data_IF_483657338041
#
_entry.id   IF_483657338041
#
_cell.length_a   1.000
_cell.length_b   1.000
_cell.length_c   1.000
_cell.angle_alpha   90.00
_cell.angle_beta   90.00
_cell.angle_gamma   90.00
#
_symmetry.space_group_name_H-M   'P 1'
#
loop_
_entity.id
_entity.type
_entity.pdbx_description
1 polymer ?
#
# COMPACT_ATOMS: atom_id res chain seq x y z
N UNK A 1 -65.29 10.44 20.94
CA UNK A 1 -63.74 11.27 21.88
C UNK A 1 -63.12 10.11 21.85
N UNK A 2 -61.82 11.06 20.90
CA UNK A 2 -60.54 10.35 21.00
C UNK A 2 -59.49 11.04 21.41
N UNK A 3 -58.83 10.67 22.32
CA UNK A 3 -57.93 11.90 23.08
C UNK A 3 -56.67 11.45 22.31
N UNK A 4 -55.98 12.20 21.73
CA UNK A 4 -54.67 12.74 20.74
C UNK A 4 -53.51 12.35 22.37
N UNK A 5 -52.28 11.46 22.38
CA UNK A 5 -51.33 11.53 23.17
C UNK A 5 -50.43 12.33 21.95
N UNK A 6 -49.91 13.08 23.16
CA UNK A 6 -48.72 14.25 22.38
C UNK A 6 -47.86 12.90 22.07
N UNK A 7 -47.29 13.71 21.16
CA UNK A 7 -45.83 12.74 20.29
C UNK A 7 -44.22 12.65 20.89
N UNK A 8 -43.90 11.87 21.12
CA UNK A 8 -42.57 11.18 21.88
C UNK A 8 -40.89 12.54 21.02
N UNK A 9 -41.46 13.38 19.61
CA UNK A 9 -40.22 13.20 18.98
C UNK A 9 -39.97 14.83 19.71
N UNK A 10 -38.53 15.10 20.16
CA UNK A 10 -38.27 16.45 20.32
C UNK A 10 -38.22 17.38 18.79
N UNK A 11 -38.76 18.21 18.56
CA UNK A 11 -38.87 19.30 17.72
C UNK A 11 -37.57 19.74 18.31
N UNK A 12 -36.46 20.36 17.51
CA UNK A 12 -35.26 21.48 17.73
C UNK A 12 -34.31 20.71 17.78
N UNK A 13 -33.59 20.30 16.74
CA UNK A 13 -32.21 20.22 16.67
C UNK A 13 -31.68 21.21 15.26
N UNK A 14 -31.16 22.17 15.73
CA UNK A 14 -30.56 22.90 15.06
C UNK A 14 -30.13 22.53 13.90
N UNK A 15 -29.60 23.31 12.60
CA UNK A 15 -28.97 22.21 11.35
C UNK A 15 -27.50 22.11 12.18
N UNK A 16 -27.19 20.96 12.51
CA UNK A 16 -25.75 21.22 12.04
C UNK A 16 -24.42 21.80 11.18
N UNK A 17 -24.24 23.45 11.40
CA UNK A 17 -23.33 23.63 10.44
C UNK A 17 -22.62 22.46 9.74
N UNK A 18 -22.96 22.20 8.34
CA UNK A 18 -21.85 21.34 7.02
C UNK A 18 -20.74 21.86 7.43
N UNK A 19 -19.86 21.05 8.02
CA UNK A 19 -18.21 21.12 7.65
C UNK A 19 -18.10 20.86 6.38
N UNK A 20 -18.08 22.13 5.04
CA UNK A 20 -17.67 21.32 4.04
C UNK A 20 -16.26 20.87 4.32
N UNK A 21 -16.80 19.52 3.81
CA UNK A 21 -14.89 18.59 3.52
C UNK A 21 -13.92 19.85 3.51
N UNK A 22 -13.07 19.42 4.25
CA UNK A 22 -11.66 20.42 3.93
C UNK A 22 -11.28 20.24 2.61
N UNK A 23 -11.14 20.93 1.62
CA UNK A 23 -10.67 20.20 0.24
C UNK A 23 -8.91 19.81 0.51
N UNK A 24 -9.19 18.59 0.27
CA UNK A 24 -7.91 17.38 0.18
C UNK A 24 -6.75 18.39 -0.99
N UNK A 25 -5.85 19.62 0.43
CA UNK A 25 -4.73 19.71 0.13
C UNK A 25 -3.91 18.62 -0.95
N UNK A 26 -4.60 19.77 -2.06
CA UNK A 26 -2.71 19.10 -3.73
C UNK A 26 -2.01 18.87 -3.26
N UNK A 27 -1.92 17.24 -3.01
CA UNK A 27 -0.59 16.90 -2.78
C UNK A 27 0.27 16.73 -4.29
N UNK A 28 0.92 17.75 -4.52
CA UNK A 28 1.53 18.58 -5.52
C UNK A 28 2.61 17.77 -5.43
N UNK A 29 2.72 16.55 -6.17
CA UNK A 29 4.06 15.60 -6.69
C UNK A 29 3.66 14.31 -6.92
N UNK A 30 4.94 13.67 -7.12
CA UNK A 30 4.98 12.07 -7.34
C UNK A 30 4.70 11.23 -6.27
N UNK A 31 5.56 11.75 -5.13
CA UNK A 31 6.17 11.11 -3.82
C UNK A 31 6.11 12.09 -2.85
N UNK A 32 5.18 11.43 -1.34
CA UNK A 32 5.57 12.33 -0.65
C UNK A 32 6.64 12.73 0.54
N UNK A 33 6.84 14.34 0.75
CA UNK A 33 8.39 14.49 0.93
C UNK A 33 9.24 13.41 2.45
N UNK A 34 7.74 13.11 2.96
CA UNK A 34 8.15 12.39 4.07
C UNK A 34 8.48 11.24 3.99
N UNK A 35 7.97 10.35 2.58
CA UNK A 35 8.35 9.13 2.52
C UNK A 35 9.57 9.42 1.76
N UNK A 36 10.06 9.87 0.95
CA UNK A 36 11.17 10.29 0.72
C UNK A 36 12.36 9.98 1.72
N UNK A 37 12.17 11.33 2.13
CA UNK A 37 13.21 11.14 3.26
C UNK A 37 13.01 10.00 4.34
N UNK A 38 12.15 8.98 4.75
CA UNK A 38 12.21 8.10 5.55
C UNK A 38 13.46 7.32 4.42
N UNK A 39 13.08 6.76 2.90
CA UNK A 39 13.37 6.33 1.90
C UNK A 39 14.60 6.26 1.97
N UNK A 40 15.40 7.91 1.84
CA UNK A 40 16.54 7.84 2.02
C UNK A 40 17.41 7.80 2.84
N UNK A 41 16.71 8.72 4.33
CA UNK A 41 17.66 7.59 5.94
C UNK A 41 17.83 6.15 5.45
N UNK A 42 16.66 5.43 5.33
CA UNK A 42 16.87 4.41 5.19
C UNK A 42 17.93 3.50 4.26
N UNK A 43 17.92 4.12 3.03
CA UNK A 43 19.09 3.55 2.63
C UNK A 43 20.30 4.24 3.34
N UNK A 44 21.04 5.08 3.20
CA UNK A 44 21.87 5.56 4.00
C UNK A 44 22.29 5.17 5.60
N UNK A 45 21.18 4.42 6.43
CA UNK A 45 21.62 3.92 7.55
C UNK A 45 21.95 2.38 7.29
N UNK A 46 21.26 1.99 6.49
CA UNK A 46 22.00 0.49 6.29
C UNK A 46 23.15 0.33 5.30
N UNK A 47 24.15 1.26 4.86
CA UNK A 47 24.85 1.27 4.26
C UNK A 47 26.24 0.93 5.21
N UNK A 48 27.22 -0.25 4.53
CA UNK A 48 28.33 -0.60 4.65
C UNK A 48 29.22 1.02 4.85
N UNK A 49 30.29 0.83 5.57
CA UNK A 49 31.06 2.02 5.88
C UNK A 49 32.13 2.02 4.28
N UNK A 50 32.26 1.09 3.88
CA UNK A 50 32.98 0.85 2.45
C UNK A 50 32.50 1.06 1.29
N UNK A 51 30.65 1.73 1.04
CA UNK A 51 30.16 2.11 0.14
C UNK A 51 29.83 3.99 0.11
N UNK A 52 30.08 3.96 -0.91
CA UNK A 52 29.81 5.42 -1.52
C UNK A 52 28.35 5.55 -1.54
N UNK A 53 27.95 6.63 -0.10
CA UNK A 53 26.48 6.81 0.04
C UNK A 53 25.91 7.53 -0.98
N UNK A 54 26.48 8.08 -2.09
CA UNK A 54 25.85 9.15 -3.27
C UNK A 54 25.49 8.12 -4.33
N UNK A 55 27.10 7.04 -4.80
CA UNK A 55 26.47 6.37 -5.62
C UNK A 55 25.33 4.72 -5.43
N UNK A 56 25.29 4.65 -3.94
CA UNK A 56 24.11 3.83 -3.42
C UNK A 56 22.66 4.89 -4.08
N UNK A 57 22.79 5.37 -3.40
CA UNK A 57 21.39 6.66 -3.85
C UNK A 57 20.98 6.67 -5.20
N UNK A 58 22.42 7.50 -5.94
CA UNK A 58 21.66 6.93 -7.13
C UNK A 58 21.31 5.70 -7.84
N UNK A 59 22.01 4.52 -7.59
CA UNK A 59 21.68 3.33 -8.29
C UNK A 59 20.35 3.14 -8.17
N UNK A 60 19.83 2.97 -6.82
CA UNK A 60 18.49 2.77 -5.72
C UNK A 60 17.58 3.92 -6.20
N UNK A 61 17.59 4.81 -7.11
CA UNK A 61 16.94 5.41 -7.70
C UNK A 61 16.68 5.30 -8.89
N UNK A 62 18.00 5.14 -9.70
CA UNK A 62 17.76 4.87 -10.96
C UNK A 62 16.75 2.98 -11.35
N UNK A 63 16.84 2.12 -10.73
CA UNK A 63 15.95 1.63 -10.30
C UNK A 63 14.57 1.75 -10.48
N UNK A 64 14.45 2.65 -8.76
CA UNK A 64 13.17 2.93 -9.17
C UNK A 64 12.51 3.59 -10.23
N UNK A 65 13.03 4.54 -10.76
CA UNK A 65 12.81 5.27 -12.17
C UNK A 65 13.09 4.45 -12.98
N UNK A 66 13.96 3.61 -13.33
CA UNK A 66 14.11 2.61 -14.03
C UNK A 66 12.29 1.54 -14.21
N UNK A 67 12.03 1.13 -13.34
CA UNK A 67 10.87 0.51 -13.07
C UNK A 67 9.06 0.97 -13.29
N UNK A 68 9.45 2.52 -13.48
CA UNK A 68 8.26 3.09 -13.34
C UNK A 68 8.15 4.39 -14.52
N UNK A 69 9.33 4.43 -14.83
CA UNK A 69 9.77 5.56 -16.06
C UNK A 69 10.76 5.12 -16.70
N UNK A 70 11.04 3.83 -17.53
CA UNK A 70 11.97 3.33 -18.77
C UNK A 70 12.83 4.54 -19.40
N UNK A 71 11.89 5.14 -19.90
CA UNK A 71 12.11 6.33 -21.23
C UNK A 71 12.67 7.61 -20.23
N UNK A 72 12.55 7.92 -19.66
CA UNK A 72 12.63 8.73 -18.60
C UNK A 72 14.18 8.20 -17.22
N UNK A 73 14.23 6.94 -17.62
CA UNK A 73 15.09 7.26 -16.05
C UNK A 73 16.85 7.53 -16.17
N UNK A 74 17.28 7.57 -17.74
CA UNK A 74 18.95 7.78 -17.53
C UNK A 74 18.81 9.62 -17.34
N UNK A 75 17.57 10.26 -18.32
CA UNK A 75 17.75 11.35 -18.19
C UNK A 75 17.65 11.92 -16.38
N UNK A 76 16.53 11.30 -15.68
CA UNK A 76 16.46 11.56 -14.27
C UNK A 76 17.50 11.66 -13.33
N UNK A 77 17.94 10.20 -13.57
CA UNK A 77 19.35 10.24 -12.95
C UNK A 77 20.44 10.66 -13.35
N UNK A 78 20.63 11.16 -14.23
CA UNK A 78 22.07 12.09 -14.37
C UNK A 78 21.65 13.61 -13.88
N UNK A 79 20.52 13.89 -13.89
CA UNK A 79 20.25 14.96 -13.40
C UNK A 79 20.52 14.89 -11.76
N UNK A 80 19.97 13.80 -11.01
CA UNK A 80 19.89 13.84 -9.80
C UNK A 80 21.72 13.66 -9.44
N UNK A 81 22.75 12.86 -10.13
CA UNK A 81 24.26 13.03 -10.22
C UNK A 81 24.49 14.09 -10.28
N UNK A 82 23.90 15.23 -11.19
CA UNK A 82 24.48 16.45 -11.09
C UNK A 82 24.03 17.73 -9.89
N UNK A 83 23.28 17.10 -9.35
CA UNK A 83 22.49 18.22 -8.12
C UNK A 83 23.34 18.04 -7.00
N UNK A 84 23.24 16.36 -6.62
CA UNK A 84 23.96 15.75 -5.86
C UNK A 84 25.85 15.76 -5.30
N UNK A 85 26.13 16.09 -7.20
CA UNK A 85 27.99 16.00 -7.05
C UNK A 85 28.35 16.56 -5.66
N UNK A 86 28.24 18.30 -5.61
CA UNK A 86 28.34 19.17 -4.43
C UNK A 86 27.81 19.10 -3.14
N UNK A 87 27.11 18.00 -3.00
CA UNK A 87 26.33 17.92 -1.90
C UNK A 87 27.19 16.95 -0.37
N UNK A 88 27.67 17.48 0.71
CA UNK A 88 28.20 16.41 1.40
C UNK A 88 27.59 15.14 1.16
N UNK A 89 28.06 13.88 1.31
CA UNK A 89 27.41 12.94 1.83
C UNK A 89 26.90 12.58 3.19
N UNK A 90 26.96 13.33 4.13
CA UNK A 90 26.50 13.26 5.62
C UNK A 90 25.40 14.23 5.82
N UNK A 91 25.30 15.13 4.78
CA UNK A 91 24.36 16.46 4.60
C UNK A 91 22.79 15.73 3.97
N UNK A 92 21.89 14.71 4.84
CA UNK A 92 20.78 13.77 4.70
C UNK A 92 19.95 14.94 4.13
N UNK A 93 19.74 16.25 4.43
CA UNK A 93 18.37 17.05 3.94
C UNK A 93 18.78 17.46 2.89
N UNK A 94 20.27 17.72 2.43
CA UNK A 94 20.08 18.38 0.69
C UNK A 94 20.08 17.28 -0.26
N UNK A 95 20.18 15.95 0.36
CA UNK A 95 20.20 14.99 -0.11
C UNK A 95 18.39 14.60 -0.48
N UNK A 96 17.91 14.37 0.79
CA UNK A 96 16.35 14.71 0.58
C UNK A 96 16.12 15.13 -0.50
N UNK A 97 16.46 16.86 -0.72
CA UNK A 97 15.60 17.89 -1.31
C UNK A 97 16.27 17.50 -2.83
N UNK A 98 17.27 16.85 -3.01
CA UNK A 98 17.72 16.68 -4.14
C UNK A 98 17.06 15.93 -5.11
N UNK A 99 16.67 14.41 -3.88
CA UNK A 99 15.62 13.38 -4.35
C UNK A 99 14.46 14.41 -4.77
N UNK A 100 13.40 14.60 -3.88
CA UNK A 100 12.62 15.22 -3.92
C UNK A 100 12.53 16.66 -5.10
N UNK A 101 13.07 17.09 -5.92
CA UNK A 101 13.17 17.97 -6.69
C UNK A 101 13.22 16.81 -8.13
N UNK A 102 14.17 15.94 -8.27
CA UNK A 102 14.05 15.18 -9.17
C UNK A 102 12.73 14.47 -9.66
N UNK A 103 12.22 13.57 -8.35
CA UNK A 103 10.74 13.31 -8.57
C UNK A 103 9.69 14.00 -8.78
N UNK A 104 9.85 15.29 -7.84
CA UNK A 104 8.24 15.88 -7.77
C UNK A 104 8.44 16.93 -8.92
N UNK A 105 9.67 17.74 -9.24
CA UNK A 105 9.73 18.77 -10.25
C UNK A 105 10.07 18.70 -11.65
N UNK A 106 10.91 17.07 -12.53
CA UNK A 106 11.53 16.74 -13.08
C UNK A 106 10.47 15.75 -13.27
N UNK A 107 10.48 14.54 -12.75
CA UNK A 107 9.75 13.63 -13.13
C UNK A 107 8.10 13.52 -13.17
N UNK A 108 7.41 14.52 -12.74
CA UNK A 108 5.98 14.73 -12.78
C UNK A 108 5.87 15.41 -13.69
N UNK A 109 6.55 15.80 -14.66
CA UNK A 109 6.42 16.34 -16.05
C UNK A 109 6.20 14.97 -16.77
N UNK A 110 6.46 14.31 -16.65
CA UNK A 110 6.32 12.75 -17.51
C UNK A 110 5.43 11.92 -16.91
N UNK A 111 5.03 11.78 -15.87
CA UNK A 111 4.04 11.09 -15.44
C UNK A 111 3.12 11.58 -14.37
N UNK A 112 2.14 11.04 -14.87
CA UNK A 112 0.70 11.69 -13.33
C UNK A 112 1.40 10.69 -12.41
N UNK A 113 0.28 11.33 -11.14
CA UNK A 113 0.69 10.35 -9.73
C UNK A 113 0.34 9.20 -9.64
N UNK A 114 -0.98 9.24 -10.55
CA UNK A 114 -1.63 7.87 -10.67
C UNK A 114 -0.99 6.39 -11.60
N UNK A 115 -0.24 6.98 -12.53
CA UNK A 115 0.57 5.90 -13.20
C UNK A 115 1.54 5.52 -12.88
N UNK A 116 2.07 6.51 -12.11
CA UNK A 116 3.49 6.65 -11.63
C UNK A 116 2.71 5.28 -10.40
N UNK A 117 1.99 5.39 -9.59
CA UNK A 117 1.76 4.38 -8.49
C UNK A 117 1.19 3.22 -8.69
N UNK A 118 0.52 3.44 -10.09
CA UNK A 118 -0.16 2.02 -10.65
C UNK A 118 1.32 1.25 -10.70
N UNK A 119 2.50 1.85 -11.51
CA UNK A 119 3.39 0.68 -12.02
C UNK A 119 4.15 0.89 -10.69
N UNK A 120 4.27 1.81 -9.92
CA UNK A 120 5.10 0.85 -8.42
C UNK A 120 4.59 -0.37 -8.20
N UNK A 121 2.76 -0.04 -8.13
CA UNK A 121 2.09 -1.39 -7.25
C UNK A 121 2.16 -2.43 -8.54
N UNK A 122 2.38 -2.82 -9.78
CA UNK A 122 3.32 -3.88 -10.72
C UNK A 122 4.40 -4.34 -10.38
N UNK A 123 5.08 -3.33 -10.41
CA UNK A 123 6.87 -3.80 -9.91
C UNK A 123 6.58 -4.70 -8.60
N UNK A 124 5.89 -3.74 -7.38
CA UNK A 124 6.12 -4.40 -6.19
C UNK A 124 5.82 -6.09 -6.58
N UNK A 125 4.10 -5.93 -7.23
CA UNK A 125 3.75 -7.38 -7.42
C UNK A 125 4.95 -8.69 -7.82
N UNK A 126 5.21 -8.06 -9.18
CA UNK A 126 6.73 -8.75 -9.83
C UNK A 126 7.52 -9.25 -9.61
N UNK A 127 8.16 -8.15 -8.43
CA UNK A 127 9.62 -8.46 -7.84
C UNK A 127 9.32 -9.57 -6.48
N UNK A 128 7.71 -9.53 -6.19
CA UNK A 128 7.48 -10.67 -4.94
C UNK A 128 7.04 -12.06 -5.67
N UNK A 129 6.99 -12.22 -6.79
CA UNK A 129 6.26 -13.30 -7.37
C UNK A 129 4.80 -13.09 -7.27
N UNK A 130 3.90 -12.24 -6.46
CA UNK A 130 2.88 -12.19 -6.59
C UNK A 130 1.75 -11.98 -7.57
N UNK A 131 0.56 -13.19 -7.38
CA UNK A 131 -0.52 -13.18 -8.53
C UNK A 131 -1.36 -11.92 -8.17
N UNK A 132 -1.50 -10.68 -9.22
CA UNK A 132 -2.26 -9.80 -9.08
C UNK A 132 -3.95 -10.47 -8.89
N UNK A 133 -4.84 -9.62 -8.27
CA UNK A 133 -6.34 -10.20 -8.39
C UNK A 133 -6.86 -8.80 -8.48
N UNK A 134 -6.27 -7.40 -8.45
CA UNK A 134 -7.34 -6.15 -8.52
C UNK A 134 -5.67 -4.91 -8.78
N UNK A 135 -6.15 -3.83 -9.44
CA UNK A 135 -5.13 -2.73 -8.74
C UNK A 135 -4.19 -3.09 -7.78
N UNK A 136 -4.70 -3.00 -6.59
CA UNK A 136 -3.98 -2.87 -5.48
C UNK A 136 -4.30 -4.28 -4.39
N UNK A 137 -4.79 -5.21 -5.07
CA UNK A 137 -4.94 -6.69 -4.12
C UNK A 137 -4.19 -7.58 -5.31
N UNK A 138 -3.36 -8.34 -4.60
CA UNK A 138 -2.48 -9.80 -5.14
C UNK A 138 -2.37 -10.62 -4.24
N UNK A 139 -2.24 -11.80 -4.62
CA UNK A 139 -1.77 -12.90 -3.54
C UNK A 139 -0.60 -14.04 -3.97
N UNK A 140 -0.21 -14.93 -3.39
CA UNK A 140 0.79 -15.76 -3.25
C UNK A 140 0.06 -17.14 -2.67
N UNK A 141 0.83 -18.48 -2.85
CA UNK A 141 0.64 -19.71 -2.19
C UNK A 141 2.22 -19.91 -1.75
N UNK A 142 1.69 -20.41 -0.12
CA UNK A 142 2.58 -21.48 0.23
C UNK A 142 2.11 -21.92 1.69
N UNK A 143 2.61 -23.18 1.35
CA UNK A 143 1.89 -24.34 3.27
C UNK A 143 0.43 -24.47 2.98
N UNK A 144 -0.42 -24.53 1.49
CA UNK A 144 -1.57 -24.40 1.41
C UNK A 144 -2.52 -23.58 1.82
N UNK A 145 -1.96 -22.50 2.04
CA UNK A 145 -2.55 -20.61 2.34
C UNK A 145 -2.49 -19.77 1.02
N UNK A 146 -3.67 -19.18 0.92
CA UNK A 146 -3.86 -17.88 0.04
C UNK A 146 -3.11 -17.06 1.07
N UNK A 147 -1.95 -16.16 0.84
CA UNK A 147 -1.67 -15.09 1.69
C UNK A 147 -1.62 -13.87 0.48
N UNK A 148 -3.00 -12.81 1.18
CA UNK A 148 -3.59 -11.94 0.48
C UNK A 148 -2.37 -10.88 0.48
N UNK A 149 -2.17 -9.74 -0.04
CA UNK A 149 -1.10 -8.42 -0.04
C UNK A 149 -1.98 -7.36 -0.74
N UNK A 150 -2.00 -6.53 -0.23
CA UNK A 150 -3.21 -5.30 -0.48
C UNK A 150 -1.11 -3.83 -0.87
N UNK A 151 -1.37 -3.71 -1.98
CA UNK A 151 -0.32 -2.80 -2.32
C UNK A 151 -0.99 -1.27 -1.88
N UNK A 152 0.32 -0.66 -1.13
CA UNK A 152 -0.28 0.76 -0.60
C UNK A 152 -0.36 1.62 -1.90
N UNK A 153 -1.60 2.04 -1.54
CA UNK A 153 -2.10 3.54 -2.48
C UNK A 153 -2.79 4.40 -1.81
N UNK A 154 -1.99 5.57 -2.05
CA UNK A 154 -2.84 6.79 -2.02
C UNK A 154 -3.33 7.48 -2.56
N UNK A 155 -3.52 7.53 -4.37
CA UNK A 155 -4.05 7.91 -5.03
C UNK A 155 -5.37 7.74 -4.80
N UNK A 156 -6.09 6.61 -4.70
CA UNK A 156 -7.21 5.95 -4.38
C UNK A 156 -7.93 6.26 -3.02
N UNK A 157 -8.91 6.91 -3.07
CA UNK A 157 -10.06 7.32 -2.29
C UNK A 157 -10.51 5.80 -1.61
N UNK A 158 -10.54 6.09 -0.06
CA UNK A 158 -11.77 5.19 0.59
C UNK A 158 -12.80 4.18 -0.03
N UNK A 159 -13.50 4.61 -1.17
CA UNK A 159 -14.58 4.09 -1.47
C UNK A 159 -13.85 3.51 -2.80
N UNK A 160 -12.72 3.94 -3.93
CA UNK A 160 -12.54 3.17 -4.79
C UNK A 160 -11.65 2.10 -4.15
N UNK A 161 -10.78 2.28 -3.50
CA UNK A 161 -10.27 1.20 -2.32
C UNK A 161 -10.83 0.06 -1.96
N UNK A 162 -12.29 0.52 -1.60
CA UNK A 162 -12.74 -0.84 -1.19
C UNK A 162 -13.27 -1.63 -2.01
N UNK A 163 -13.86 -0.82 -3.18
CA UNK A 163 -14.41 -1.14 -4.40
C UNK A 163 -13.71 -2.22 -5.11
N UNK A 164 -12.14 -1.68 -5.46
CA UNK A 164 -11.06 -2.60 -5.75
C UNK A 164 -10.54 -3.89 -5.19
N UNK A 165 -10.61 -3.72 -3.51
CA UNK A 165 -10.40 -4.91 -2.65
C UNK A 165 -11.46 -6.03 -2.83
N UNK A 166 -12.54 -5.71 -2.83
CA UNK A 166 -13.98 -6.59 -3.16
C UNK A 166 -13.86 -7.21 -4.58
N UNK A 167 -13.47 -6.61 -5.86
CA UNK A 167 -13.22 -7.61 -6.98
C UNK A 167 -11.95 -7.70 -7.11
N UNK A 168 -10.97 -7.65 -6.14
CA UNK A 168 -9.50 -8.49 -6.33
C UNK A 168 -10.04 -9.70 -5.08
N UNK A 169 -10.96 -9.87 -3.95
CA UNK A 169 -11.34 -10.97 -3.67
C UNK A 169 -12.08 -11.90 -4.34
N UNK A 170 -13.24 -11.20 -5.05
CA UNK A 170 -14.05 -12.17 -6.00
C UNK A 170 -13.34 -12.67 -6.93
N UNK A 171 -12.22 -11.88 -7.71
CA UNK A 171 -10.91 -12.25 -8.56
C UNK A 171 -10.44 -13.98 -7.61
N UNK A 172 -9.92 -13.59 -5.92
CA UNK A 172 -9.06 -15.07 -5.38
C UNK A 172 -10.19 -16.04 -5.74
N UNK A 173 -11.34 -15.73 -5.54
CA UNK A 173 -12.48 -16.63 -5.64
C UNK A 173 -12.39 -18.15 -6.66
N UNK A 174 -12.50 -16.83 -8.02
CA UNK A 174 -12.86 -17.22 -9.19
C UNK A 174 -11.51 -18.37 -9.42
N UNK A 175 -10.36 -17.81 -9.18
CA UNK A 175 -9.40 -18.38 -9.30
C UNK A 175 -9.60 -19.94 -8.32
N UNK A 176 -9.60 -20.07 -6.94
CA UNK A 176 -9.73 -21.03 -5.99
C UNK A 176 -10.33 -22.01 -6.32
N UNK A 177 -11.80 -21.90 -7.40
CA UNK A 177 -12.56 -22.90 -7.50
C UNK A 177 -12.57 -23.16 -9.37
N UNK A 178 -11.98 -22.30 -10.26
CA UNK A 178 -11.41 -22.54 -11.67
C UNK A 178 -10.15 -23.22 -11.89
N UNK A 179 -9.59 -22.61 -11.06
CA UNK A 179 -7.91 -23.12 -11.43
C UNK A 179 -7.46 -24.71 -10.22
N UNK A 180 -7.01 -25.30 -10.97
CA UNK A 180 -6.34 -26.63 -10.47
C UNK A 180 -5.21 -26.70 -9.77
N UNK A 181 -4.38 -25.41 -9.99
CA UNK A 181 -3.04 -25.45 -9.20
C UNK A 181 -3.48 -24.94 -7.60
N UNK A 182 -4.60 -24.20 -7.57
CA UNK A 182 -5.38 -23.84 -6.17
C UNK A 182 -6.50 -24.86 -5.24
N UNK A 183 -6.65 -25.96 -6.15
CA UNK A 183 -7.31 -26.92 -5.52
C UNK A 183 -6.96 -27.04 -3.82
N UNK A 184 -5.66 -27.35 -3.46
CA UNK A 184 -4.88 -27.81 -2.23
C UNK A 184 -5.12 -26.32 -1.12
N UNK A 185 -5.14 -25.27 -1.36
CA UNK A 185 -5.76 -24.05 -0.51
C UNK A 185 -6.62 -24.51 -0.21
N UNK A 186 -6.24 -24.56 1.39
CA UNK A 186 -7.17 -24.85 2.40
C UNK A 186 -7.88 -23.38 3.21
N UNK A 187 -6.99 -22.35 3.54
CA UNK A 187 -7.55 -20.86 3.87
C UNK A 187 -6.75 -19.80 2.90
N UNK A 188 -7.55 -18.09 3.39
CA UNK A 188 -7.32 -17.63 2.88
C UNK A 188 -6.37 -16.75 3.95
N UNK A 189 -5.20 -16.43 4.07
CA UNK A 189 -4.11 -15.52 5.22
C UNK A 189 -4.07 -14.08 4.53
N UNK A 190 -4.38 -13.17 5.72
CA UNK A 190 -3.69 -11.79 5.46
C UNK A 190 -2.96 -11.30 6.67
N UNK A 191 -1.64 -10.63 6.63
CA UNK A 191 -0.80 -10.21 7.76
C UNK A 191 -0.06 -8.75 7.50
N UNK A 192 -0.22 -8.22 8.02
CA UNK A 192 -0.42 -6.59 7.87
C UNK A 192 -0.72 -6.03 9.24
N UNK A 193 -0.03 -4.58 9.50
CA UNK A 193 -0.18 -3.93 10.55
C UNK A 193 -1.58 -3.45 10.23
N UNK A 194 -2.40 -3.67 9.12
CA UNK A 194 -3.65 -2.85 9.13
C UNK A 194 -4.56 -4.22 9.98
N UNK A 195 -4.38 -5.20 10.03
CA UNK A 195 -5.06 -6.36 10.76
C UNK A 195 -4.52 -6.01 12.57
N UNK A 196 -3.53 -5.39 12.80
CA UNK A 196 -3.27 -5.28 14.17
C UNK A 196 -4.17 -3.95 14.59
N UNK A 197 -4.33 -2.90 13.50
CA UNK A 197 -4.55 -1.68 14.03
C UNK A 197 -6.50 -1.90 13.80
N UNK A 198 -6.84 -2.60 13.04
CA UNK A 198 -8.70 -2.82 12.57
C UNK A 198 -8.38 -4.16 12.76
N UNK A 199 -8.83 -4.98 14.06
CA UNK A 199 -9.40 -6.20 14.11
C UNK A 199 -11.12 -6.06 13.83
N UNK A 200 -11.53 -5.35 14.20
CA UNK A 200 -12.93 -5.27 13.70
C UNK A 200 -13.56 -5.10 12.96
N UNK A 201 -12.73 -4.65 12.10
CA UNK A 201 -12.99 -4.39 10.76
C UNK A 201 -12.84 -6.12 9.95
N UNK A 202 -11.44 -6.55 10.37
CA UNK A 202 -10.88 -7.94 9.56
C UNK A 202 -12.63 -8.84 9.96
N UNK A 203 -12.86 -8.64 11.16
CA UNK A 203 -14.08 -9.94 11.75
C UNK A 203 -15.24 -9.13 10.94
N UNK A 204 -15.43 -8.26 10.77
CA UNK A 204 -17.18 -8.35 9.68
C UNK A 204 -16.70 -7.83 8.66
N UNK A 205 -15.40 -8.44 7.98
CA UNK A 205 -14.84 -9.02 6.53
C UNK A 205 -14.85 -10.91 6.70
N UNK A 206 -15.48 -11.27 8.02
CA UNK A 206 -15.41 -12.63 7.98
C UNK A 206 -14.27 -13.27 8.55
N UNK A 207 -13.19 -12.67 8.44
CA UNK A 207 -11.83 -13.27 9.18
C UNK A 207 -11.80 -13.69 10.80
N UNK A 208 -11.07 -14.61 10.97
CA UNK A 208 -10.31 -14.75 12.47
C UNK A 208 -9.05 -14.68 12.19
N UNK A 209 -8.93 -13.53 13.36
CA UNK A 209 -7.94 -12.63 13.89
C UNK A 209 -7.52 -13.53 14.98
N UNK A 210 -5.74 -14.14 14.39
CA UNK A 210 -4.84 -14.86 14.77
C UNK A 210 -3.76 -14.53 15.69
N UNK A 211 -3.86 -13.16 15.81
CA UNK A 211 -3.28 -12.17 16.41
C UNK A 211 -2.07 -11.95 16.18
N UNK A 212 -0.92 -11.22 17.20
CA UNK A 212 0.48 -11.03 16.19
C UNK A 212 1.44 -11.78 15.94
N UNK A 213 2.14 -11.58 15.33
CA UNK A 213 2.72 -12.80 14.81
C UNK A 213 4.11 -13.17 15.74
N UNK A 214 4.59 -14.03 15.24
CA UNK A 214 5.91 -14.31 16.07
C UNK A 214 7.30 -13.17 15.60
N UNK A 215 8.15 -13.47 16.62
CA UNK A 215 9.04 -12.22 16.19
C UNK A 215 10.10 -12.96 15.14
N UNK A 216 9.91 -14.22 15.10
CA UNK A 216 10.62 -15.16 13.72
C UNK A 216 10.23 -14.77 12.38
N UNK A 217 8.75 -15.07 12.57
CA UNK A 217 8.16 -14.03 11.07
C UNK A 217 8.49 -12.75 11.25
N UNK A 218 8.54 -12.28 11.96
CA UNK A 218 8.69 -10.53 12.23
C UNK A 218 10.11 -10.16 11.43
N UNK A 219 11.06 -10.97 12.23
CA UNK A 219 12.13 -10.59 11.80
C UNK A 219 12.42 -10.52 10.05
N UNK A 220 11.88 -12.41 9.92
CA UNK A 220 12.04 -12.75 8.36
C UNK A 220 10.83 -12.20 7.51
N UNK A 221 10.19 -10.78 7.69
CA UNK A 221 9.34 -10.45 6.49
C UNK A 221 9.50 -9.34 6.55
N UNK A 222 9.54 -8.76 7.77
CA UNK A 222 8.76 -7.47 8.49
C UNK A 222 9.89 -6.64 8.89
N UNK A 223 10.78 -7.16 8.83
CA UNK A 223 11.90 -6.10 9.70
C UNK A 223 11.86 -4.45 9.74
N UNK A 224 11.31 -4.13 8.55
CA UNK A 224 11.86 -3.09 8.56
C UNK A 224 10.06 -2.28 9.11
N UNK A 225 9.57 -2.87 9.29
CA UNK A 225 7.58 -2.49 9.71
C UNK A 225 8.01 -2.42 10.97
N UNK A 226 8.02 -0.77 11.65
CA UNK A 226 7.76 -0.67 13.02
C UNK A 226 6.45 -0.38 13.32
N UNK A 227 5.73 -0.72 13.22
CA UNK A 227 4.07 -0.75 13.71
C UNK A 227 3.92 -2.11 13.87
N UNK A 228 3.03 -2.56 15.12
CA UNK A 228 2.49 -3.79 15.21
C UNK A 228 1.91 -4.68 13.88
N UNK A 229 2.16 -5.53 14.00
CA UNK A 229 1.61 -6.61 12.90
C UNK A 229 1.00 -7.56 13.46
N UNK A 230 -0.15 -8.39 12.98
CA UNK A 230 -0.93 -9.36 13.30
C UNK A 230 -1.50 -10.07 12.04
N UNK A 231 -1.62 -10.95 12.57
CA UNK A 231 -2.07 -12.20 11.20
C UNK A 231 -3.98 -12.15 11.63
N UNK A 232 -4.67 -12.43 10.34
CA UNK A 232 -5.61 -13.26 10.32
C UNK A 232 -6.36 -14.47 8.98
N UNK A 233 -7.39 -15.29 9.04
CA UNK A 233 -7.22 -15.98 8.46
C UNK A 233 -9.15 -15.95 8.48
N UNK A 234 -9.13 -16.77 7.27
CA UNK A 234 -10.51 -17.31 6.87
C UNK A 234 -10.78 -18.92 5.67
N UNK A 235 -11.09 -19.81 6.45
CA UNK A 235 -10.92 -21.08 5.69
C UNK A 235 -11.82 -20.87 4.22
N UNK A 236 -10.95 -21.88 3.71
CA UNK A 236 -11.54 -21.71 2.38
C UNK A 236 -13.23 -21.68 1.56
N UNK A 237 -13.60 -22.60 2.73
CA UNK A 237 -15.56 -22.86 2.27
C UNK A 237 -16.00 -21.79 2.87
N UNK A 238 -15.45 -20.89 3.96
CA UNK A 238 -16.43 -19.82 4.16
C UNK A 238 -15.93 -19.04 3.71
N UNK A 239 -14.69 -18.02 3.16
CA UNK A 239 -14.05 -17.21 2.07
C UNK A 239 -15.17 -17.45 0.61
N UNK A 240 -15.45 -18.81 -0.09
CA UNK A 240 -15.92 -19.11 -1.21
C UNK A 240 -17.36 -18.67 -0.76
N UNK A 241 -18.16 -19.05 0.19
CA UNK A 241 -19.66 -18.93 0.91
C UNK A 241 -19.87 -17.27 0.56
N UNK A 242 -18.73 -16.43 1.41
CA UNK A 242 -18.64 -15.40 1.20
C UNK A 242 -18.91 -14.37 0.28
N UNK A 243 -17.79 -14.36 -0.34
CA UNK A 243 -17.07 -14.02 -1.62
C UNK A 243 -17.79 -14.30 -3.10
N UNK A 244 -17.88 -15.72 -2.97
CA UNK A 244 -18.63 -16.09 -4.27
C UNK A 244 -20.20 -16.16 -4.74
N UNK A 245 -20.96 -15.75 -3.70
CA UNK A 245 -22.00 -15.73 -4.03
C UNK A 245 -22.34 -14.27 -4.90
N UNK A 246 -22.82 -14.69 -6.15
CA UNK A 246 -22.89 -13.30 -7.45
C UNK A 246 -24.00 -12.46 -7.17
N UNK A 247 -23.96 -10.95 -6.69
CA UNK A 247 -24.91 -10.20 -6.85
C UNK A 247 -26.21 -10.52 -7.19
#
# INVERSE_FOLDING_TARGET
>A
MGEHGPSPFPEDREPRATQEPAEPTARTGLVDRARLEANVRGVLKNLPPSHDAKVVLISRFRESIGSTMPEHAEFSTEELRRRIASVPAEDIDALVESVNYVMNDVASKHITREAFEARQRKQFFLYNEFMPLSETLAFGVSEGMAHIHLAPSSALGIAALRADVEAGLRELVRRLQDDEEFKDVTSVKGTSWIVAKNPRLLERLGFTIDGPISEEIRAAHFAEESRPVAAAHMDRDDFLARYGTNP
#
